data_IF_316735097138
#
_entry.id   IF_316735097138
#
_cell.length_a   1.000
_cell.length_b   1.000
_cell.length_c   1.000
_cell.angle_alpha   90.00
_cell.angle_beta   90.00
_cell.angle_gamma   90.00
#
_symmetry.space_group_name_H-M   'P 1'
#
loop_
_entity.id
_entity.type
_entity.pdbx_description
1 polymer ?
#
# COMPACT_ATOMS: atom_id res chain seq x y z
N UNK A 1 25.85 -3.61 -15.15
CA UNK A 1 24.96 -3.92 -16.25
C UNK A 1 23.37 -3.28 -16.04
N UNK A 2 22.71 -2.61 -16.77
CA UNK A 2 21.63 -2.23 -16.28
C UNK A 2 20.53 -2.50 -17.33
N UNK A 3 19.25 -2.80 -16.76
CA UNK A 3 18.43 -2.85 -17.73
C UNK A 3 16.81 -1.41 -17.43
N UNK A 4 16.94 -0.91 -18.87
CA UNK A 4 16.00 -0.16 -18.90
C UNK A 4 14.85 -0.78 -19.28
N UNK A 5 13.45 0.00 -18.61
CA UNK A 5 11.78 -0.36 -18.99
C UNK A 5 11.23 0.78 -19.65
N UNK A 6 10.63 0.79 -20.42
CA UNK A 6 10.02 2.08 -20.74
C UNK A 6 8.41 1.90 -20.74
N UNK A 7 8.38 1.86 -19.23
CA UNK A 7 7.09 2.20 -18.72
C UNK A 7 6.48 3.57 -18.58
N UNK A 8 5.46 4.19 -19.35
CA UNK A 8 4.70 6.03 -18.89
C UNK A 8 4.73 5.41 -17.33
N UNK A 9 5.55 6.62 -17.12
CA UNK A 9 5.48 7.39 -15.60
C UNK A 9 4.44 8.23 -15.27
N UNK A 10 4.44 8.37 -13.98
CA UNK A 10 5.39 7.88 -12.46
C UNK A 10 5.27 6.59 -12.42
N UNK A 11 6.12 5.44 -11.59
CA UNK A 11 6.24 4.00 -11.70
C UNK A 11 6.50 3.97 -10.18
N UNK A 12 5.74 2.50 -9.33
CA UNK A 12 6.20 2.07 -8.73
C UNK A 12 6.61 1.03 -8.74
N UNK A 13 7.48 0.31 -7.73
CA UNK A 13 7.88 -0.92 -8.06
C UNK A 13 7.97 -2.01 -6.75
N UNK A 14 7.61 -3.41 -7.19
CA UNK A 14 7.98 -4.24 -5.48
C UNK A 14 8.15 -5.25 -6.22
N UNK A 15 8.51 -5.77 -5.74
CA UNK A 15 9.56 -7.72 -5.47
C UNK A 15 8.32 -8.29 -5.09
N UNK A 16 8.09 -9.62 -5.20
CA UNK A 16 7.65 -10.65 -4.53
C UNK A 16 8.45 -10.98 -4.23
N UNK A 17 7.65 -11.80 -2.87
CA UNK A 17 8.25 -12.71 -1.78
C UNK A 17 9.85 -13.62 -2.20
N UNK A 18 9.25 -14.20 -3.05
CA UNK A 18 10.19 -15.54 -3.60
C UNK A 18 11.34 -14.56 -4.05
N UNK A 19 11.43 -13.09 -4.82
CA UNK A 19 12.48 -11.94 -5.67
C UNK A 19 12.57 -13.00 -6.87
N UNK A 20 12.15 -13.48 -7.73
CA UNK A 20 11.71 -13.83 -9.04
C UNK A 20 10.98 -13.58 -9.83
N UNK A 21 9.98 -12.38 -9.34
CA UNK A 21 9.03 -11.71 -10.19
C UNK A 21 9.01 -9.81 -9.50
N UNK A 22 9.09 -9.06 -10.00
CA UNK A 22 8.46 -8.04 -10.13
C UNK A 22 7.41 -7.27 -10.35
N UNK A 23 6.77 -6.44 -9.81
CA UNK A 23 5.66 -5.65 -10.20
C UNK A 23 6.10 -3.97 -10.44
N UNK A 24 5.32 -3.60 -11.43
CA UNK A 24 5.59 -1.92 -11.64
C UNK A 24 3.82 -1.31 -12.20
N UNK A 25 3.55 -0.64 -10.99
CA UNK A 25 2.25 0.14 -11.23
C UNK A 25 2.66 1.55 -12.20
N UNK A 26 2.01 1.21 -13.19
CA UNK A 26 2.03 2.66 -13.92
C UNK A 26 0.96 3.63 -13.28
N UNK A 27 0.93 4.74 -13.08
CA UNK A 27 0.14 5.96 -12.47
C UNK A 27 -0.76 6.44 -14.10
N UNK A 28 0.22 6.54 -14.85
CA UNK A 28 -0.44 7.48 -16.21
C UNK A 28 -1.30 6.53 -16.94
N UNK A 29 -1.26 4.78 -16.66
CA UNK A 29 -1.76 3.98 -18.05
C UNK A 29 -2.61 3.41 -16.71
N UNK A 30 -2.84 3.57 -15.36
CA UNK A 30 -3.72 2.84 -14.19
C UNK A 30 -3.46 1.55 -14.03
N UNK A 31 -1.80 0.70 -14.41
CA UNK A 31 -1.73 -0.47 -15.04
C UNK A 31 -0.77 -1.13 -14.18
N UNK A 32 -0.91 -2.16 -13.53
CA UNK A 32 -0.09 -2.89 -12.75
C UNK A 32 0.63 -4.12 -13.59
N UNK A 33 1.64 -4.05 -13.99
CA UNK A 33 2.50 -5.19 -14.41
C UNK A 33 3.01 -6.06 -14.17
N UNK A 34 3.11 -7.27 -14.42
CA UNK A 34 4.44 -8.28 -13.53
C UNK A 34 5.27 -8.54 -14.59
N UNK A 35 6.72 -9.03 -14.38
CA UNK A 35 7.78 -9.57 -14.82
C UNK A 35 8.44 -10.37 -14.21
N UNK A 36 8.91 -11.33 -15.10
CA UNK A 36 9.97 -12.42 -14.49
C UNK A 36 11.34 -11.86 -14.76
N UNK A 37 12.04 -11.65 -13.59
CA UNK A 37 13.06 -10.83 -13.36
C UNK A 37 14.17 -11.90 -14.11
N UNK A 38 14.37 -13.08 -14.44
CA UNK A 38 15.25 -13.33 -15.37
C UNK A 38 15.28 -13.05 -17.03
N UNK A 39 14.33 -12.58 -16.93
CA UNK A 39 13.59 -11.66 -18.42
C UNK A 39 12.69 -9.94 -18.49
N UNK A 40 13.81 -9.69 -17.50
CA UNK A 40 13.14 -8.26 -16.96
C UNK A 40 12.71 -7.39 -18.45
N UNK A 41 13.86 -7.38 -19.67
CA UNK A 41 13.92 -7.07 -21.26
C UNK A 41 12.73 -7.61 -21.75
N UNK A 42 11.59 -8.26 -21.55
CA UNK A 42 10.84 -8.10 -22.27
C UNK A 42 9.93 -7.81 -22.09
N UNK A 43 8.08 -8.35 -22.47
CA UNK A 43 7.25 -7.75 -22.43
C UNK A 43 6.64 -8.00 -20.94
N UNK A 44 5.81 -7.95 -19.76
CA UNK A 44 5.69 -8.22 -18.81
C UNK A 44 4.80 -9.76 -19.26
N UNK A 45 4.58 -10.35 -18.21
CA UNK A 45 4.10 -11.81 -18.24
C UNK A 45 2.30 -11.78 -18.08
N UNK A 46 2.27 -10.25 -17.47
CA UNK A 46 0.50 -10.27 -17.03
C UNK A 46 0.93 -8.71 -16.82
N UNK A 47 -0.54 -8.06 -17.04
CA UNK A 47 -1.15 -7.21 -17.15
C UNK A 47 -2.61 -6.65 -16.89
N UNK A 48 -2.47 -5.88 -15.53
CA UNK A 48 -4.01 -5.74 -14.96
C UNK A 48 -4.51 -4.21 -15.22
N UNK A 49 -5.26 -3.75 -15.77
CA UNK A 49 -6.05 -2.31 -15.48
C UNK A 49 -6.93 -2.36 -14.29
N UNK A 50 -6.64 -1.12 -13.74
CA UNK A 50 -7.05 -0.76 -12.38
C UNK A 50 -8.01 0.05 -12.27
N UNK A 51 -9.03 0.16 -12.44
CA UNK A 51 -10.26 0.51 -12.22
C UNK A 51 -10.93 0.21 -10.88
N UNK A 52 -11.92 1.67 -10.28
CA UNK A 52 -13.12 1.48 -9.31
C UNK A 52 -14.12 2.32 -9.33
N UNK A 53 -14.78 2.19 -10.40
CA UNK A 53 -15.24 4.19 -10.87
C UNK A 53 -16.26 3.79 -10.35
N UNK A 54 -17.43 2.82 -9.83
CA UNK A 54 -18.34 2.05 -8.85
C UNK A 54 -18.14 2.36 -7.55
N UNK A 55 -17.24 2.56 -6.82
CA UNK A 55 -16.84 3.14 -5.45
C UNK A 55 -16.49 4.39 -5.44
N UNK A 56 -15.72 4.26 -6.37
CA UNK A 56 -14.87 5.59 -6.97
C UNK A 56 -15.73 7.10 -6.66
N UNK A 57 -17.02 6.72 -7.14
CA UNK A 57 -18.08 7.82 -7.47
C UNK A 57 -18.58 8.25 -6.05
N UNK A 58 -18.31 7.81 -5.26
CA UNK A 58 -18.65 7.98 -3.69
C UNK A 58 -17.85 9.19 -3.13
N UNK A 59 -16.62 9.70 -3.97
CA UNK A 59 -15.33 10.62 -3.39
C UNK A 59 -15.41 11.87 -4.39
N UNK A 60 -15.39 11.61 -5.60
CA UNK A 60 -15.13 12.16 -6.59
C UNK A 60 -15.74 11.80 -8.47
N UNK A 61 -16.38 13.32 -9.09
CA UNK A 61 -17.08 13.38 -10.08
C UNK A 61 -16.34 13.80 -11.32
N UNK A 62 -15.77 13.21 -12.13
CA UNK A 62 -16.23 11.72 -12.71
C UNK A 62 -15.19 11.13 -11.42
N UNK A 63 -15.21 9.69 -11.83
CA UNK A 63 -14.75 8.85 -10.68
C UNK A 63 -13.56 8.37 -11.32
N UNK A 64 -12.52 8.54 -10.96
CA UNK A 64 -10.74 8.78 -10.85
C UNK A 64 -10.30 7.71 -9.93
N UNK A 65 -9.09 6.74 -10.50
CA UNK A 65 -8.21 6.12 -9.36
C UNK A 65 -7.46 7.65 -8.55
N UNK A 66 -7.37 7.18 -7.57
CA UNK A 66 -6.59 7.74 -6.74
C UNK A 66 -4.87 7.93 -6.94
N UNK A 67 -3.72 9.17 -7.12
CA UNK A 67 -2.57 8.61 -6.90
C UNK A 67 -2.08 7.38 -6.26
N UNK A 68 -1.44 6.14 -6.86
CA UNK A 68 -0.68 5.43 -6.23
C UNK A 68 0.56 5.77 -5.26
N UNK A 69 0.64 5.33 -4.17
CA UNK A 69 1.82 5.93 -3.65
C UNK A 69 2.71 4.90 -2.68
N UNK A 70 2.23 3.51 -2.66
CA UNK A 70 2.74 2.14 -2.24
C UNK A 70 2.34 1.13 -2.99
N UNK A 71 3.50 0.42 -3.42
CA UNK A 71 3.44 -1.32 -3.87
C UNK A 71 3.72 -2.38 -3.31
N UNK A 72 3.07 -3.22 -2.44
CA UNK A 72 3.95 -4.13 -1.64
C UNK A 72 3.22 -5.28 -2.07
N UNK A 73 4.11 -6.50 -2.28
CA UNK A 73 3.25 -8.09 -2.21
C UNK A 73 3.15 -8.51 -0.18
N UNK A 74 2.46 -9.21 -0.28
CA UNK A 74 2.04 -9.53 1.11
C UNK A 74 3.20 -10.76 0.86
N UNK A 75 3.42 -11.17 1.76
CA UNK A 75 4.80 -12.81 2.20
C UNK A 75 4.54 -13.75 1.87
N UNK A 76 2.86 -13.80 1.78
CA UNK A 76 2.18 -15.28 1.22
C UNK A 76 2.58 -15.17 -0.39
N UNK A 77 2.92 -13.99 -1.25
CA UNK A 77 2.59 -13.39 -2.71
C UNK A 77 0.71 -13.76 -3.35
N UNK A 78 0.59 -13.95 -2.41
CA UNK A 78 -1.11 -14.15 -2.87
C UNK A 78 -2.28 -12.84 -3.48
N UNK A 79 -1.19 -11.38 -2.47
CA UNK A 79 -1.78 -10.32 -2.57
C UNK A 79 -0.50 -9.02 -2.62
N UNK A 80 -1.38 -7.80 -3.62
CA UNK A 80 -0.34 -6.84 -3.61
C UNK A 80 -1.43 -5.79 -2.85
N UNK A 81 -0.56 -5.47 -1.91
CA UNK A 81 -1.10 -3.90 -1.67
C UNK A 81 -1.18 -2.60 -2.13
N UNK A 82 -2.03 -1.73 -2.42
CA UNK A 82 -1.79 -0.17 -2.99
C UNK A 82 -1.87 0.40 -2.11
N UNK A 83 -1.32 1.38 -1.66
CA UNK A 83 -1.58 2.72 -0.99
C UNK A 83 -1.65 3.23 -1.81
N UNK A 84 -2.75 5.08 -1.27
CA UNK A 84 -2.61 6.04 -2.49
C UNK A 84 -3.46 7.23 -1.96
N UNK A 85 -3.21 8.62 -2.49
CA UNK A 85 -2.91 9.46 -2.02
C UNK A 85 -5.15 9.81 -1.49
N UNK A 86 -5.90 9.32 -2.04
CA UNK A 86 -7.04 8.94 -1.80
C UNK A 86 -7.49 8.58 -0.40
N UNK A 87 -8.89 8.42 -0.48
CA UNK A 87 -9.85 7.78 1.01
C UNK A 87 -9.69 6.50 0.67
N UNK A 88 -9.08 5.52 -0.22
CA UNK A 88 -9.11 3.85 -0.23
C UNK A 88 -7.89 3.56 -0.33
N UNK A 89 -7.24 2.75 -0.07
CA UNK A 89 -6.16 1.50 -0.08
C UNK A 89 -6.74 0.33 -0.75
N UNK A 90 -5.75 -0.25 -1.02
CA UNK A 90 -6.25 -1.78 -1.83
C UNK A 90 -5.56 -2.88 -1.59
N UNK A 91 -6.02 -3.66 -1.85
CA UNK A 91 -5.61 -5.22 -1.97
C UNK A 91 -6.33 -5.86 -3.22
N UNK A 92 -5.09 -5.87 -3.97
CA UNK A 92 -5.12 -6.84 -5.17
C UNK A 92 -4.84 -8.15 -5.31
N UNK A 93 -5.26 -8.78 -5.94
CA UNK A 93 -5.12 -10.62 -6.09
C UNK A 93 -3.54 -10.84 -7.01
N UNK A 94 -2.74 -11.04 -6.88
CA UNK A 94 -1.33 -10.89 -7.45
C UNK A 94 -1.47 -11.99 -8.79
N UNK A 95 -2.63 -12.94 -8.90
CA UNK A 95 -2.38 -13.65 -10.38
C UNK A 95 -3.68 -13.21 -11.27
N UNK A 96 -4.59 -12.51 -10.40
CA UNK A 96 -5.85 -12.56 -11.27
C UNK A 96 -6.09 -10.77 -11.33
N UNK A 97 -5.69 -9.91 -11.04
CA UNK A 97 -5.63 -8.95 -10.90
C UNK A 97 -6.81 -8.29 -10.48
N UNK A 98 -7.55 -8.72 -9.95
CA UNK A 98 -8.81 -7.93 -9.39
C UNK A 98 -8.70 -7.72 -8.07
N UNK A 99 -9.48 -6.65 -8.04
CA UNK A 99 -9.52 -5.66 -6.30
C UNK A 99 -10.51 -6.82 -5.56
N UNK A 100 -9.57 -7.36 -4.51
CA UNK A 100 -10.36 -8.28 -3.52
C UNK A 100 -10.41 -7.46 -2.57
N UNK A 101 -10.10 -6.22 -2.06
CA UNK A 101 -10.53 -5.45 -1.37
C UNK A 101 -9.88 -3.62 -0.93
N UNK A 102 -11.29 -3.17 -0.60
CA UNK A 102 -10.79 -1.41 -0.60
C UNK A 102 -10.53 -1.27 1.21
N UNK A 103 -9.90 -0.65 1.72
CA UNK A 103 -9.34 -0.33 2.91
C UNK A 103 -9.70 1.09 2.87
N UNK A 104 -10.46 1.43 4.08
CA UNK A 104 -10.95 2.94 4.24
C UNK A 104 -10.99 3.39 5.54
N UNK A 105 -11.65 4.53 5.69
CA UNK A 105 -11.63 5.12 7.25
C UNK A 105 -10.27 5.72 7.60
N UNK A 106 -9.31 5.83 6.99
CA UNK A 106 -8.01 7.33 7.01
C UNK A 106 -8.81 8.65 5.99
N UNK A 107 -8.51 9.36 6.96
CA UNK A 107 -8.25 10.84 6.03
C UNK A 107 -6.87 10.90 5.81
N UNK A 108 -6.87 11.33 3.86
CA UNK A 108 -5.36 11.74 3.09
C UNK A 108 -4.34 12.25 3.77
N UNK A 109 -3.10 11.71 4.10
CA UNK A 109 -2.07 12.56 4.29
C UNK A 109 -2.00 13.80 2.78
N UNK A 110 -1.82 14.35 2.89
CA UNK A 110 -1.05 15.63 2.13
C UNK A 110 0.36 15.17 1.90
N UNK A 111 0.99 14.34 0.65
CA UNK A 111 2.75 13.87 0.36
C UNK A 111 3.44 14.34 -0.67
N UNK A 112 4.23 15.62 -0.88
CA UNK A 112 4.36 15.87 -2.16
C UNK A 112 5.65 14.70 -2.60
N UNK A 113 5.41 13.36 -2.25
CA UNK A 113 6.36 12.51 -2.54
C UNK A 113 5.83 11.71 -2.62
N UNK A 114 6.15 10.68 -4.15
CA UNK A 114 5.99 9.49 -4.46
C UNK A 114 6.59 8.37 -3.92
N UNK A 115 6.22 6.90 -3.38
CA UNK A 115 7.13 6.08 -1.99
C UNK A 115 6.99 7.33 -0.84
N UNK A 116 6.01 7.88 -0.54
CA UNK A 116 6.20 9.00 0.81
C UNK A 116 6.45 8.16 2.14
N UNK A 117 6.16 6.50 1.89
CA UNK A 117 6.35 5.67 3.15
C UNK A 117 5.29 5.46 4.36
N UNK A 118 4.18 6.07 4.16
CA UNK A 118 3.04 6.49 4.84
C UNK A 118 1.51 5.71 5.04
N UNK A 119 2.30 4.33 4.23
CA UNK A 119 1.79 3.09 4.35
C UNK A 119 2.48 2.16 4.12
N UNK A 120 2.32 1.06 4.96
CA UNK A 120 3.17 0.10 4.74
C UNK A 120 1.92 -1.82 5.13
N UNK A 121 2.69 -2.69 4.80
CA UNK A 121 2.31 -3.99 5.12
C UNK A 121 2.86 -4.15 6.35
N UNK A 122 2.20 -5.00 7.04
CA UNK A 122 3.29 -6.26 8.39
C UNK A 122 4.14 -7.07 7.81
N UNK A 123 5.15 -7.45 8.26
CA UNK A 123 5.79 -8.47 8.11
C UNK A 123 5.30 -9.85 8.12
N UNK A 124 4.59 -10.36 8.54
CA UNK A 124 3.74 -11.48 8.51
C UNK A 124 2.23 -11.21 7.60
N UNK A 125 2.19 -10.22 7.04
CA UNK A 125 0.99 -9.78 6.16
C UNK A 125 -0.28 -10.00 6.29
N UNK A 126 -0.30 -9.59 7.37
CA UNK A 126 -1.62 -9.65 8.63
C UNK A 126 -2.16 -8.56 8.39
N UNK A 127 -1.55 -7.62 8.66
CA UNK A 127 -2.09 -6.19 8.59
C UNK A 127 -1.64 -5.13 7.77
N UNK A 128 -2.40 -4.28 7.49
CA UNK A 128 -2.24 -2.88 6.77
C UNK A 128 -2.39 -1.58 7.60
N UNK A 129 -1.39 -1.05 7.20
CA UNK A 129 -0.91 0.14 8.27
C UNK A 129 -1.17 1.71 7.39
N UNK A 130 -1.53 2.74 8.08
CA UNK A 130 -1.32 4.02 7.27
C UNK A 130 -1.76 4.94 8.31
N UNK A 131 -0.64 6.23 8.10
CA UNK A 131 -0.95 7.52 8.59
C UNK A 131 -2.41 8.17 7.97
N UNK A 132 -2.63 8.86 9.71
CA UNK A 132 -4.02 9.50 8.66
C UNK A 132 -3.87 11.17 9.22
N UNK A 133 -4.57 12.24 8.38
CA UNK A 133 -4.28 13.74 8.48
C UNK A 133 -5.33 14.11 10.14
N UNK A 134 -6.04 13.24 10.33
CA UNK A 134 -6.78 12.84 12.02
C UNK A 134 -5.94 12.41 13.30
N UNK A 135 -4.54 12.49 13.05
CA UNK A 135 -3.27 12.15 14.28
C UNK A 135 -3.82 10.61 14.33
N UNK A 136 -4.09 10.08 13.43
CA UNK A 136 -3.86 8.42 13.82
C UNK A 136 -3.12 7.42 12.72
N UNK A 137 -2.74 6.58 13.17
CA UNK A 137 -2.62 5.13 12.55
C UNK A 137 -3.74 4.63 12.78
N UNK A 138 -4.29 4.01 10.71
CA UNK A 138 -5.39 3.31 10.50
C UNK A 138 -4.63 1.36 10.85
N UNK A 139 -5.37 1.22 10.69
CA UNK A 139 -4.86 -0.43 10.62
C UNK A 139 -5.92 -1.42 10.48
N UNK A 140 -5.52 -2.21 9.33
CA UNK A 140 -6.85 -2.77 8.59
C UNK A 140 -5.88 -4.24 8.81
N UNK A 141 -6.40 -5.63 9.53
CA UNK A 141 -6.48 -6.84 9.44
C UNK A 141 -6.84 -7.61 7.78
N UNK A 142 -5.62 -8.08 7.02
CA UNK A 142 -5.54 -8.26 5.59
C UNK A 142 -6.55 -9.83 5.42
N UNK A 143 -5.99 -10.34 6.76
CA UNK A 143 -6.58 -12.11 6.65
C UNK A 143 -8.11 -12.12 7.49
N UNK A 144 -8.72 -11.55 7.76
CA UNK A 144 -9.63 -11.31 8.01
C UNK A 144 -10.22 -11.73 6.95
N UNK A 145 -11.30 -12.87 6.66
CA UNK A 145 -12.40 -13.42 5.56
C UNK A 145 -13.38 -12.32 5.59
N UNK A 146 -13.92 -11.74 4.41
CA UNK A 146 -15.11 -11.15 3.97
C UNK A 146 -15.44 -9.57 4.88
N UNK A 147 -14.98 -8.19 3.76
CA UNK A 147 -15.52 -7.82 3.22
C UNK A 147 -14.60 -7.25 1.91
N UNK A 148 -15.17 -7.19 0.60
CA UNK A 148 -14.80 -5.75 0.04
C UNK A 148 -14.90 -4.62 0.20
N UNK A 149 -15.01 -3.94 1.42
CA UNK A 149 -14.91 -2.96 1.76
C UNK A 149 -14.28 -3.36 3.47
N UNK A 150 -12.85 -2.86 4.07
CA UNK A 150 -12.24 -3.17 5.30
C UNK A 150 -12.24 -1.53 6.49
N UNK A 151 -13.48 -1.26 7.15
CA UNK A 151 -12.79 -0.53 8.03
C UNK A 151 -12.17 -1.08 8.54
N UNK A 152 -11.06 0.41 9.16
CA UNK A 152 -9.94 0.38 10.37
C UNK A 152 -10.50 0.72 11.36
N UNK A 153 -9.11 0.18 12.49
CA UNK A 153 -9.17 0.13 13.89
C UNK A 153 -8.08 1.34 13.72
N UNK A 154 -8.12 2.08 15.03
CA UNK A 154 -7.29 3.42 14.92
C UNK A 154 -6.44 3.61 16.03
N UNK A 155 -4.96 3.99 16.17
CA UNK A 155 -4.33 4.12 17.32
C UNK A 155 -3.68 5.72 17.08
N UNK A 156 -3.88 6.46 18.59
CA UNK A 156 -3.96 7.87 18.59
C UNK A 156 -2.75 8.00 18.66
N UNK A 157 -1.81 9.07 17.43
CA UNK A 157 -1.08 9.86 17.44
C UNK A 157 -1.10 10.76 18.04
N UNK A 158 -1.63 11.32 19.25
CA UNK A 158 -1.60 12.94 19.77
C UNK A 158 -0.18 13.40 19.89
N UNK A 159 0.44 12.91 20.53
CA UNK A 159 1.61 12.85 21.03
C UNK A 159 2.60 13.22 19.56
N UNK A 160 2.77 13.03 18.54
CA UNK A 160 3.34 12.84 17.44
C UNK A 160 2.74 14.03 16.54
N UNK A 161 1.49 14.41 16.46
CA UNK A 161 1.13 14.82 15.92
C UNK A 161 0.57 14.63 14.23
N UNK A 162 0.38 15.09 13.23
CA UNK A 162 0.09 14.48 11.25
C UNK A 162 1.73 13.43 11.55
N UNK A 163 1.10 12.02 10.89
CA UNK A 163 2.15 11.22 10.75
C UNK A 163 2.32 11.35 9.49
N UNK A 164 3.44 11.52 8.95
CA UNK A 164 4.05 11.51 7.15
C UNK A 164 4.68 10.06 6.64
N UNK A 165 5.37 9.36 7.57
CA UNK A 165 5.81 8.21 7.58
C UNK A 165 5.16 7.00 8.66
N UNK A 166 5.10 5.80 8.04
CA UNK A 166 4.84 5.14 9.16
C UNK A 166 6.04 3.83 8.70
N UNK A 167 7.04 3.00 9.69
CA UNK A 167 7.58 1.92 8.79
C UNK A 167 7.60 0.75 10.10
N UNK A 168 7.73 -0.50 9.64
CA UNK A 168 7.27 -1.16 10.37
C UNK A 168 8.47 -2.54 10.55
N UNK A 169 9.37 -2.79 11.58
CA UNK A 169 10.62 -3.67 11.69
C UNK A 169 10.20 -4.93 11.65
N UNK A 170 10.69 -5.40 10.78
CA UNK A 170 10.68 -7.04 10.69
C UNK A 170 11.03 -8.25 11.40
N UNK A 171 11.81 -7.63 12.67
CA UNK A 171 12.82 -8.39 13.78
C UNK A 171 12.34 -8.29 14.95
N UNK A 172 11.71 -7.07 15.52
CA UNK A 172 11.53 -6.64 16.47
C UNK A 172 9.83 -6.08 17.02
N UNK A 173 9.02 -6.32 15.86
CA UNK A 173 7.48 -5.83 15.91
C UNK A 173 7.40 -4.91 16.03
N UNK A 174 8.56 -3.84 16.10
CA UNK A 174 8.35 -2.34 16.28
C UNK A 174 8.00 -1.80 15.16
N UNK A 175 7.10 -0.09 15.22
CA UNK A 175 6.14 0.32 14.70
C UNK A 175 6.84 1.88 14.75
N UNK A 176 7.48 2.36 13.50
CA UNK A 176 7.81 3.75 14.03
C UNK A 176 7.39 4.73 13.23
N UNK A 177 6.91 5.85 13.64
CA UNK A 177 6.19 6.99 13.25
C UNK A 177 6.73 7.65 12.94
N UNK A 178 6.93 9.03 12.01
CA UNK A 178 7.19 10.15 12.00
C UNK A 178 6.78 11.50 11.96
N UNK A 179 6.58 12.59 12.50
CA UNK A 179 5.80 13.99 11.86
C UNK A 179 6.96 15.14 11.66
N UNK A 180 6.63 15.75 10.86
CA UNK A 180 7.55 17.45 11.24
C UNK A 180 8.44 17.48 12.75
N UNK A 181 7.78 17.28 13.65
CA UNK A 181 8.09 17.83 14.90
C UNK A 181 8.91 16.39 15.89
N UNK A 182 8.32 15.03 15.56
CA UNK A 182 8.61 14.37 16.49
C UNK A 182 9.08 12.74 15.34
N UNK A 183 9.64 11.81 16.22
CA UNK A 183 9.75 10.36 15.59
C UNK A 183 9.67 9.76 16.87
N UNK A 184 8.94 8.47 16.95
CA UNK A 184 8.09 7.56 17.81
C UNK A 184 7.82 6.13 17.55
N UNK A 185 8.73 5.62 18.45
CA UNK A 185 8.79 4.17 18.41
C UNK A 185 7.43 3.59 19.30
N UNK A 186 6.39 2.17 18.76
CA UNK A 186 5.32 1.86 19.34
C UNK A 186 5.76 0.29 19.55
N UNK A 187 5.88 -0.01 20.63
CA UNK A 187 6.72 -1.03 21.06
C UNK A 187 4.93 -2.18 21.07
N UNK A 188 4.75 -3.18 20.84
CA UNK A 188 3.89 -4.72 21.36
C UNK A 188 3.55 -4.46 22.56
N UNK A 189 2.26 -4.14 23.40
CA UNK A 189 2.22 -4.46 24.90
C UNK A 189 2.66 -5.76 24.82
N UNK A 190 3.68 -5.79 26.03
CA UNK A 190 4.28 -6.78 26.72
C UNK A 190 3.40 -8.01 27.66
N UNK A 191 2.31 -7.45 27.90
CA UNK A 191 1.26 -8.05 28.53
C UNK A 191 0.11 -8.87 28.23
N UNK A 192 0.21 -8.93 26.73
CA UNK A 192 -0.64 -9.87 26.55
C UNK A 192 0.11 -10.89 25.44
N UNK A 193 0.28 -12.28 26.55
CA UNK A 193 1.01 -13.60 26.37
C UNK A 193 -0.33 -14.81 26.60
#
# INVERSE_FOLDING_TARGET
MEGLLNIPGPNLGAFDPSGIIFAVLSQSLNTLLLYDLRNFDKEPFSEFSLSDDSFLQKFSFPARMPEFQRLEFTNDGKHIFVGTTGKVHYSIHSFEGNIVSRMIGHEPVETAELNAGNSCVTPDGRYALAASNDRQIMVWDLHRKTPEVRESKSISTKSVGICDLVAFNHKSALMVTTSKEALTFWLPDASVS
#
